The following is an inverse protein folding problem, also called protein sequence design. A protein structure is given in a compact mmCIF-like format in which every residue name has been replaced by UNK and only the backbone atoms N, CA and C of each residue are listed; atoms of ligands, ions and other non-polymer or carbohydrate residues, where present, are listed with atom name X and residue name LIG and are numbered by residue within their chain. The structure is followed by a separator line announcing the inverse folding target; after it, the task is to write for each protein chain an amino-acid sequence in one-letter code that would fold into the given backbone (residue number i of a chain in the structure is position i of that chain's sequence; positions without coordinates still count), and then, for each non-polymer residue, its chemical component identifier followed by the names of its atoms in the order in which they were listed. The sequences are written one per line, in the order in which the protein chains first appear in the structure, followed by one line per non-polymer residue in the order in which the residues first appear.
data_IF_034589324560
#
_entry.id   IF_034589324560
#
_cell.length_a   1.000
_cell.length_b   1.000
_cell.length_c   1.000
_cell.angle_alpha   90.00
_cell.angle_beta   90.00
_cell.angle_gamma   90.00
#
_symmetry.space_group_name_H-M   'P 1'
#
loop_
_entity.id
_entity.type
_entity.pdbx_description
1 polymer ?
#
# COMPACT_ATOMS: atom_id res chain seq x y z
N UNK A 1 -13.27 6.07 16.77
CA UNK A 1 -13.73 6.48 15.50
C UNK A 1 -13.28 8.12 15.97
N UNK A 2 -12.93 9.15 15.42
CA UNK A 2 -12.73 11.10 15.24
C UNK A 2 -13.21 11.95 16.07
N UNK A 3 -14.90 11.33 16.21
CA UNK A 3 -16.05 12.14 16.95
C UNK A 3 -15.61 11.63 19.05
N UNK A 4 -15.58 10.32 18.72
CA UNK A 4 -15.40 9.62 20.29
C UNK A 4 -14.10 10.06 20.53
N UNK A 5 -12.56 10.26 20.37
CA UNK A 5 -11.47 10.47 20.13
C UNK A 5 -12.03 12.41 21.10
N UNK A 6 -12.17 12.63 19.75
CA UNK A 6 -12.23 14.40 20.35
C UNK A 6 -13.26 14.62 21.30
N UNK A 7 -14.21 13.39 22.11
CA UNK A 7 -15.02 13.89 22.90
C UNK A 7 -14.19 13.48 24.20
N UNK A 8 -13.59 12.53 24.16
CA UNK A 8 -12.77 11.96 25.31
C UNK A 8 -11.57 13.02 25.50
N UNK A 9 -10.92 13.59 24.69
CA UNK A 9 -9.87 14.55 24.42
C UNK A 9 -10.59 16.01 25.14
N UNK A 10 -11.68 16.50 24.82
CA UNK A 10 -12.56 17.24 25.55
C UNK A 10 -12.56 17.56 26.96
N UNK A 11 -13.01 16.16 27.74
CA UNK A 11 -13.14 15.68 28.74
C UNK A 11 -12.34 15.49 29.89
N UNK A 12 -11.24 15.13 28.59
CA UNK A 12 -10.40 14.39 29.91
C UNK A 12 -8.84 15.26 29.23
N UNK A 13 -9.17 16.33 30.19
CA UNK A 13 -7.99 17.58 30.06
C UNK A 13 -6.45 16.95 30.29
N UNK A 14 -5.72 17.09 29.39
CA UNK A 14 -3.85 17.08 28.94
C UNK A 14 -3.92 15.28 28.92
N UNK A 15 -4.55 14.41 28.90
CA UNK A 15 -5.03 12.95 28.40
C UNK A 15 -4.13 12.73 27.59
N UNK A 16 -5.06 13.08 26.19
CA UNK A 16 -4.72 13.03 24.88
C UNK A 16 -4.30 14.29 24.22
N UNK A 17 -3.51 14.25 23.25
CA UNK A 17 -2.66 15.02 22.15
C UNK A 17 -3.94 15.27 21.27
N UNK A 18 -3.81 16.85 20.80
CA UNK A 18 -4.53 17.15 19.83
C UNK A 18 -4.19 16.83 18.52
N UNK A 19 -5.56 16.51 17.63
CA UNK A 19 -5.61 16.29 16.26
C UNK A 19 -4.27 16.35 15.45
N UNK A 20 -4.04 17.77 15.47
CA UNK A 20 -2.74 18.39 14.54
C UNK A 20 -1.65 18.17 15.20
N UNK A 21 -1.50 17.39 16.61
CA UNK A 21 -0.25 16.67 16.74
C UNK A 21 -0.49 15.43 16.14
N UNK A 22 -1.61 14.72 16.57
CA UNK A 22 -1.36 13.46 16.25
C UNK A 22 -1.37 13.49 14.43
N UNK A 23 -1.66 14.30 13.76
CA UNK A 23 -1.45 13.85 12.08
C UNK A 23 0.04 14.54 11.97
N UNK A 24 0.18 14.99 12.92
CA UNK A 24 1.98 15.46 12.79
C UNK A 24 2.65 14.20 12.57
N UNK A 25 2.69 13.62 14.21
CA UNK A 25 3.24 12.08 14.89
C UNK A 25 3.08 11.32 13.48
N UNK A 26 2.02 11.37 12.76
CA UNK A 26 1.01 10.09 12.03
C UNK A 26 2.40 10.45 10.41
N UNK A 27 2.71 11.71 9.87
CA UNK A 27 2.80 12.11 8.82
C UNK A 27 4.52 11.79 8.73
N UNK A 28 5.09 12.02 10.24
CA UNK A 28 6.60 11.87 10.46
C UNK A 28 6.67 10.20 10.94
N UNK A 29 5.65 9.64 11.04
CA UNK A 29 5.89 7.97 11.08
C UNK A 29 6.39 7.82 9.96
N UNK A 30 7.63 6.45 10.03
CA UNK A 30 8.20 5.86 8.74
C UNK A 30 7.05 4.62 8.64
N UNK A 31 5.89 5.12 8.69
CA UNK A 31 4.92 3.53 8.30
C UNK A 31 3.63 4.36 7.14
N UNK A 32 4.05 5.20 6.11
CA UNK A 32 3.46 5.69 5.15
C UNK A 32 3.63 4.88 4.37
N UNK A 33 2.35 4.42 3.30
CA UNK A 33 2.21 3.52 2.64
C UNK A 33 2.05 4.12 0.83
N UNK A 34 3.08 4.29 0.18
CA UNK A 34 3.28 4.69 -1.21
C UNK A 34 2.73 4.10 -2.36
N UNK A 35 1.92 4.35 -3.42
CA UNK A 35 1.38 3.44 -4.74
C UNK A 35 2.93 3.34 -5.12
N UNK A 36 2.86 1.72 -5.33
CA UNK A 36 3.48 0.82 -6.08
C UNK A 36 4.91 0.96 -5.16
N UNK A 37 4.89 0.72 -4.25
CA UNK A 37 5.87 0.47 -3.32
C UNK A 37 5.88 -1.01 -2.52
N UNK A 38 6.96 -1.66 -2.44
CA UNK A 38 6.91 -3.06 -1.45
C UNK A 38 7.52 -3.04 -0.65
N UNK A 39 7.35 -2.73 0.56
CA UNK A 39 8.25 -3.06 1.67
C UNK A 39 8.84 -4.06 2.08
N UNK A 40 8.98 -5.08 1.18
CA UNK A 40 9.49 -6.04 1.44
C UNK A 40 10.41 -6.63 2.98
N UNK A 41 11.60 -5.78 3.06
CA UNK A 41 12.30 -5.29 3.71
C UNK A 41 12.11 -5.16 5.33
N UNK A 42 10.65 -4.56 5.26
CA UNK A 42 9.49 -4.79 6.35
C UNK A 42 9.01 -6.29 6.76
N UNK A 43 8.76 -6.87 5.70
CA UNK A 43 8.19 -7.65 5.49
C UNK A 43 9.14 -9.33 6.19
N UNK A 44 10.73 -9.26 5.96
CA UNK A 44 11.56 -9.60 6.24
C UNK A 44 11.34 -9.88 7.55
N UNK A 45 12.15 -8.12 7.97
CA UNK A 45 12.11 -8.04 9.76
C UNK A 45 11.12 -8.59 10.33
N UNK A 46 9.97 -8.19 9.85
CA UNK A 46 9.01 -9.18 10.15
C UNK A 46 8.67 -10.32 10.84
N UNK A 47 8.96 -10.99 9.19
CA UNK A 47 8.94 -12.46 8.87
C UNK A 47 10.26 -13.23 10.35
N UNK A 48 11.44 -12.61 10.22
CA UNK A 48 12.10 -13.14 10.89
C UNK A 48 11.88 -12.63 12.80
N UNK A 49 11.19 -11.32 13.26
CA UNK A 49 10.84 -11.66 14.53
C UNK A 49 9.84 -12.57 14.87
N UNK A 50 8.83 -13.21 14.27
CA UNK A 50 7.78 -14.40 14.56
C UNK A 50 8.30 -15.33 14.29
N UNK A 51 9.47 -15.91 13.95
CA UNK A 51 9.86 -16.46 13.43
C UNK A 51 9.40 -17.48 12.01
N UNK A 52 8.88 -16.98 11.15
CA UNK A 52 8.28 -17.68 10.40
C UNK A 52 9.38 -17.56 8.99
N UNK A 53 8.98 -17.99 7.97
CA UNK A 53 9.10 -18.15 6.68
C UNK A 53 8.12 -18.15 5.31
N UNK A 54 7.45 -18.76 6.09
CA UNK A 54 5.88 -19.31 5.35
C UNK A 54 4.65 -18.14 5.37
N UNK A 55 3.88 -18.11 4.69
CA UNK A 55 2.37 -17.67 4.63
C UNK A 55 1.69 -17.47 3.65
N UNK A 56 0.49 -16.83 3.84
CA UNK A 56 -0.77 -16.78 2.69
C UNK A 56 -0.80 -15.43 2.00
N UNK A 57 -0.45 -15.23 0.58
CA UNK A 57 -0.75 -14.31 -0.03
C UNK A 57 -2.02 -14.22 -0.71
N UNK A 58 -2.98 -12.97 -0.85
CA UNK A 58 -3.73 -13.05 -1.25
C UNK A 58 -3.91 -11.22 -2.25
N UNK A 59 -4.59 -11.45 -3.41
CA UNK A 59 -4.54 -10.39 -3.94
C UNK A 59 -5.98 -9.99 -4.30
N UNK A 60 -6.52 -8.72 -3.99
CA UNK A 60 -7.63 -8.27 -4.46
C UNK A 60 -7.87 -6.94 -5.10
N UNK A 61 -9.06 -6.66 -5.69
CA UNK A 61 -8.92 -5.47 -6.30
C UNK A 61 -10.23 -4.75 -5.31
N UNK A 62 -10.49 -3.30 -5.20
CA UNK A 62 -11.68 -2.60 -5.02
C UNK A 62 -11.65 -1.31 -5.93
N UNK A 63 -12.82 -0.84 -6.39
CA UNK A 63 -13.38 0.40 -7.42
C UNK A 63 -13.14 1.67 -6.16
N UNK A 64 -12.15 2.50 -6.89
CA UNK A 64 -11.81 3.67 -6.59
C UNK A 64 -12.76 5.04 -7.21
N UNK A 65 -12.66 6.18 -6.62
CA UNK A 65 -12.97 7.21 -7.11
C UNK A 65 -12.10 7.63 -7.98
N UNK A 66 -11.77 7.86 -9.29
CA UNK A 66 -10.81 8.61 -10.27
C UNK A 66 -10.54 9.71 -10.16
N UNK A 67 -9.19 9.98 -9.09
CA UNK A 67 -9.05 11.20 -8.52
C UNK A 67 -7.38 11.26 -8.68
N UNK A 68 -7.07 12.22 -9.37
CA UNK A 68 -5.36 12.05 -9.38
C UNK A 68 -5.10 13.08 -8.08
N UNK A 69 -4.03 12.95 -7.60
CA UNK A 69 -3.60 13.62 -6.58
C UNK A 69 -2.19 13.67 -6.27
N UNK A 70 -1.66 14.89 -6.17
CA UNK A 70 0.21 15.94 -6.44
C UNK A 70 0.57 14.93 -4.99
N UNK A 71 1.79 14.34 -4.91
CA UNK A 71 2.06 13.69 -2.98
C UNK A 71 3.16 14.47 -3.26
N UNK A 72 3.72 15.98 -2.47
CA UNK A 72 4.52 16.88 -2.12
C UNK A 72 5.88 16.45 -1.97
N UNK A 73 6.04 15.04 -0.91
CA UNK A 73 6.52 13.93 -0.54
C UNK A 73 7.30 13.93 -1.44
N UNK A 74 7.12 13.38 -2.54
CA UNK A 74 7.14 12.42 -3.64
C UNK A 74 8.24 13.47 -5.04
N UNK A 75 7.34 14.39 -5.16
CA UNK A 75 6.81 15.36 -6.25
C UNK A 75 6.40 14.71 -7.29
N UNK A 76 5.14 13.70 -7.30
CA UNK A 76 4.58 12.74 -8.03
C UNK A 76 3.35 13.22 -7.81
N UNK A 77 2.66 12.13 -8.87
CA UNK A 77 1.41 12.31 -9.20
C UNK A 77 0.84 10.96 -9.01
N UNK A 78 -0.32 10.55 -8.14
CA UNK A 78 -1.10 9.47 -7.80
C UNK A 78 -2.38 9.25 -8.40
N UNK A 79 -2.35 7.97 -8.68
CA UNK A 79 -3.94 7.59 -9.24
C UNK A 79 -4.07 7.79 -10.64
N UNK A 80 -3.04 7.68 -11.40
CA UNK A 80 -3.02 7.18 -13.04
C UNK A 80 -2.84 5.47 -12.92
N UNK A 81 -3.25 4.97 -13.88
CA UNK A 81 -3.07 3.37 -13.92
C UNK A 81 -1.42 3.24 -14.34
N UNK A 82 -0.61 2.89 -12.84
CA UNK A 82 0.45 2.54 -12.91
C UNK A 82 1.30 1.77 -14.11
N UNK A 83 2.18 1.89 -14.91
CA UNK A 83 2.74 1.06 -15.74
C UNK A 83 3.86 -0.16 -15.07
N UNK A 84 3.57 -0.82 -15.62
CA UNK A 84 4.44 -2.11 -14.77
C UNK A 84 5.74 -2.72 -15.90
N UNK A 85 6.70 -2.84 -15.16
CA UNK A 85 7.82 -3.88 -15.34
C UNK A 85 8.36 -5.10 -14.75
N UNK A 86 8.48 -5.85 -15.74
CA UNK A 86 8.22 -7.55 -15.63
C UNK A 86 6.84 -7.74 -14.52
N UNK A 87 5.92 -6.86 -14.72
CA UNK A 87 4.49 -7.64 -13.94
C UNK A 87 4.60 -6.69 -11.95
N UNK A 88 5.41 -6.13 -12.38
CA UNK A 88 5.36 -5.37 -10.87
C UNK A 88 5.33 -3.56 -11.23
N UNK A 89 4.47 -3.09 -10.58
CA UNK A 89 4.42 -1.37 -10.58
C UNK A 89 5.66 -0.78 -10.80
N UNK A 90 5.79 0.18 -11.26
CA UNK A 90 7.16 1.01 -10.76
C UNK A 90 6.53 2.35 -10.43
N UNK A 91 7.19 1.83 -9.00
CA UNK A 91 6.72 3.34 -8.13
C UNK A 91 7.31 4.73 -8.64
N UNK A 92 6.93 5.98 -8.12
CA UNK A 92 6.58 7.50 -8.56
C UNK A 92 6.61 7.40 -10.20
N UNK A 93 6.58 6.73 -10.93
CA UNK A 93 6.81 6.51 -12.38
C UNK A 93 5.99 8.04 -12.78
N UNK A 94 5.04 8.30 -12.39
CA UNK A 94 4.63 10.00 -12.36
C UNK A 94 5.08 11.19 -12.26
N UNK A 95 6.44 11.15 -12.01
CA UNK A 95 7.26 12.74 -11.37
C UNK A 95 7.72 13.36 -12.38
N UNK A 96 7.69 14.72 -12.36
CA UNK A 96 7.75 15.77 -13.09
C UNK A 96 7.42 16.90 -12.66
N UNK A 97 8.34 18.23 -13.16
CA UNK A 97 8.48 19.58 -13.30
C UNK A 97 7.78 20.50 -13.97
N UNK A 98 7.47 19.12 -15.68
CA UNK A 98 6.69 20.01 -16.36
C UNK A 98 5.16 20.25 -16.23
N UNK A 99 4.66 21.00 -16.24
CA UNK A 99 3.07 21.31 -16.44
C UNK A 99 2.60 20.65 -17.76
N UNK A 100 3.47 20.63 -19.27
CA UNK A 100 3.25 20.50 -20.20
C UNK A 100 2.76 18.36 -20.56
N UNK A 101 4.33 17.89 -19.66
CA UNK A 101 4.00 16.53 -19.11
C UNK A 101 3.12 15.96 -18.57
N UNK A 102 2.60 16.58 -17.33
CA UNK A 102 0.96 16.53 -16.33
C UNK A 102 0.29 16.45 -17.06
N UNK A 103 -0.16 17.50 -18.02
CA UNK A 103 -1.22 17.70 -19.01
C UNK A 103 -1.12 17.24 -20.36
N UNK A 104 -0.29 16.30 -20.12
CA UNK A 104 0.16 15.11 -21.63
C UNK A 104 -0.74 13.92 -20.52
N UNK A 105 -0.15 13.82 -19.91
CA UNK A 105 -0.38 12.46 -18.77
C UNK A 105 -2.04 12.67 -18.25
N UNK A 106 -2.87 13.57 -18.02
CA UNK A 106 -4.04 14.03 -17.54
C UNK A 106 -4.97 13.51 -19.14
N UNK A 107 -4.46 14.06 -20.40
CA UNK A 107 -5.29 13.95 -21.79
C UNK A 107 -5.29 12.39 -22.10
N UNK A 108 -4.01 11.91 -21.80
CA UNK A 108 -3.62 9.99 -22.45
C UNK A 108 -3.91 9.13 -21.75
N UNK A 109 -3.47 9.43 -20.34
CA UNK A 109 -3.44 8.07 -19.39
C UNK A 109 -4.77 8.00 -18.72
N UNK A 110 -5.39 6.72 -18.66
CA UNK A 110 -6.17 6.59 -18.15
C UNK A 110 -5.93 6.38 -16.52
N UNK A 111 -7.42 7.55 -15.41
CA UNK A 111 -7.26 7.31 -14.27
C UNK A 111 -7.95 6.06 -13.89
N UNK A 112 -7.51 5.60 -13.02
CA UNK A 112 -7.26 4.19 -12.12
C UNK A 112 -8.49 4.03 -11.99
N UNK A 113 -9.89 3.22 -12.54
CA UNK A 113 -10.89 2.83 -11.55
C UNK A 113 -10.59 1.94 -10.37
N UNK A 114 -9.31 1.25 -10.56
CA UNK A 114 -9.40 -0.13 -9.36
C UNK A 114 -8.05 0.62 -8.69
N UNK A 115 -8.28 -0.52 -7.56
CA UNK A 115 -7.09 -0.17 -6.73
C UNK A 115 -6.92 -1.73 -6.34
N UNK A 116 -5.75 -2.01 -6.86
CA UNK A 116 -5.35 -3.92 -6.53
C UNK A 116 -4.46 -3.67 -4.75
N UNK A 117 -4.77 -4.98 -3.97
CA UNK A 117 -4.23 -4.92 -2.71
C UNK A 117 -3.62 -5.67 -2.75
N UNK A 118 -2.64 -6.19 -2.22
CA UNK A 118 -1.68 -7.34 -2.08
C UNK A 118 -1.63 -7.59 -0.27
N UNK A 119 -1.72 -8.47 0.27
CA UNK A 119 -1.42 -8.79 1.61
C UNK A 119 -0.90 -10.01 1.89
N UNK A 120 -0.15 -9.88 2.62
CA UNK A 120 0.80 -11.11 3.29
C UNK A 120 0.11 -11.71 4.90
N UNK A 121 -0.25 -12.96 4.88
CA UNK A 121 -0.20 -13.43 6.60
C UNK A 121 0.68 -14.82 6.63
N UNK A 122 1.66 -14.16 7.80
CA UNK A 122 1.89 -15.07 7.93
C UNK A 122 2.19 -16.50 8.81
N UNK A 123 2.31 -17.70 8.46
CA UNK A 123 1.78 -19.20 9.02
C UNK A 123 2.63 -18.83 10.22
N UNK A 124 2.00 -19.28 11.73
CA UNK A 124 2.32 -19.62 12.53
C UNK A 124 3.28 -20.36 13.03
N UNK A 125 4.44 -20.35 13.60
CA UNK A 125 5.66 -21.39 13.39
C UNK A 125 5.20 -22.16 14.28
N UNK A 126 4.51 -22.00 15.48
CA UNK A 126 4.17 -23.28 16.97
C UNK A 126 2.48 -23.46 16.76
N UNK A 127 2.05 -24.57 17.19
CA UNK A 127 0.81 -24.97 17.81
C UNK A 127 0.04 -24.45 19.02
N UNK A 128 0.52 -22.94 18.94
CA UNK A 128 -0.22 -22.56 20.39
C UNK A 128 -0.87 -21.23 20.17
N UNK A 129 -2.20 -21.91 20.33
CA UNK A 129 -2.89 -20.57 20.31
C UNK A 129 -3.23 -19.51 18.66
N UNK A 130 -4.61 -20.23 18.28
CA UNK A 130 -4.95 -19.53 17.00
C UNK A 130 -5.61 -17.72 17.85
N UNK A 131 -4.60 -16.86 18.32
CA UNK A 131 -4.92 -16.20 18.24
C UNK A 131 -5.30 -15.18 16.99
N UNK A 132 -6.49 -14.56 16.82
CA UNK A 132 -7.12 -13.87 15.98
C UNK A 132 -6.60 -12.83 16.15
N UNK A 133 -5.31 -12.35 15.48
CA UNK A 133 -4.82 -11.38 14.78
C UNK A 133 -4.49 -11.53 13.50
N UNK A 134 -5.52 -10.74 12.63
CA UNK A 134 -5.02 -10.24 11.73
C UNK A 134 -4.13 -9.55 11.33
N UNK A 135 -2.82 -9.58 12.06
CA UNK A 135 -2.04 -9.02 11.41
C UNK A 135 -1.83 -8.72 9.92
N UNK A 136 -2.37 -7.98 9.65
CA UNK A 136 -2.39 -7.26 7.89
C UNK A 136 -0.69 -7.03 8.20
N UNK A 137 -0.30 -7.79 8.10
CA UNK A 137 1.69 -7.20 8.43
C UNK A 137 2.27 -6.68 6.97
N UNK A 138 1.33 -6.20 5.84
CA UNK A 138 1.62 -5.84 4.66
C UNK A 138 0.16 -5.76 3.94
N UNK A 139 -0.03 -4.54 3.62
CA UNK A 139 -0.73 -4.11 2.35
C UNK A 139 -0.26 -3.36 1.56
N UNK A 140 0.11 -3.97 -0.27
CA UNK A 140 -0.03 -2.99 -1.02
C UNK A 140 -0.56 -2.59 -2.07
N UNK A 141 -0.17 -1.84 -2.62
CA UNK A 141 -1.05 -0.51 -3.54
C UNK A 141 -0.64 -0.55 -4.75
N UNK A 142 -1.93 -0.93 -5.69
CA UNK A 142 -1.38 -0.15 -7.20
C UNK A 142 -2.98 0.12 -7.99
N UNK A 143 -2.62 1.22 -8.44
CA UNK A 143 -3.67 1.54 -9.10
C UNK A 143 -3.89 0.85 -10.62
N UNK A 144 -5.20 0.26 -10.57
CA UNK A 144 -4.78 -0.57 -12.29
C UNK A 144 -5.66 0.22 -13.06
N UNK A 145 -5.32 0.17 -14.38
CA UNK A 145 -6.37 0.69 -15.99
C UNK A 145 -7.33 -0.50 -16.38
N UNK A 146 -8.42 -0.33 -17.35
CA UNK A 146 -9.28 -1.42 -17.72
C UNK A 146 -8.12 -2.44 -18.05
N UNK A 147 -7.54 -3.51 -17.45
CA UNK A 147 -7.49 -4.73 -17.80
C UNK A 147 -8.23 -5.73 -18.62
N UNK A 148 -8.00 -5.86 -19.98
CA UNK A 148 -8.09 -6.20 -21.06
C UNK A 148 -8.03 -8.01 -20.82
N UNK A 149 -6.95 -8.52 -19.97
CA UNK A 149 -6.10 -9.73 -20.08
C UNK A 149 -6.01 -10.75 -18.61
N UNK A 150 -6.47 -11.46 -18.96
CA UNK A 150 -6.93 -12.58 -18.15
C UNK A 150 -5.55 -13.17 -17.49
N UNK A 151 -4.31 -12.86 -18.30
CA UNK A 151 -2.84 -13.20 -17.56
C UNK A 151 -2.33 -12.32 -16.44
N UNK A 152 -2.83 -11.49 -15.69
CA UNK A 152 -2.50 -10.69 -14.50
C UNK A 152 -2.03 -11.58 -13.50
N UNK A 153 -2.74 -12.48 -13.24
CA UNK A 153 -3.28 -12.79 -11.70
C UNK A 153 -1.80 -14.25 -11.90
N UNK A 154 -1.95 -14.83 -12.88
CA UNK A 154 -0.67 -15.74 -13.42
C UNK A 154 1.14 -15.05 -13.10
N UNK A 155 1.28 -14.33 -13.34
CA UNK A 155 2.33 -13.49 -13.40
C UNK A 155 2.71 -12.97 -11.60
N UNK A 156 1.65 -12.35 -10.91
CA UNK A 156 2.08 -12.06 -9.78
C UNK A 156 2.17 -12.71 -8.46
N UNK A 157 1.21 -14.46 -8.86
CA UNK A 157 1.72 -15.53 -8.37
C UNK A 157 3.02 -16.31 -8.42
N UNK A 158 3.60 -16.02 -9.96
CA UNK A 158 5.14 -16.40 -10.12
C UNK A 158 5.86 -15.68 -9.31
N UNK A 159 5.81 -14.63 -9.75
CA UNK A 159 6.78 -13.52 -9.43
C UNK A 159 7.00 -14.14 -7.45
N UNK A 160 5.84 -13.87 -6.69
CA UNK A 160 5.91 -14.29 -5.34
C UNK A 160 6.38 -15.25 -5.50
N UNK A 161 6.13 -16.27 -6.17
CA UNK A 161 6.78 -17.80 -5.73
C UNK A 161 8.40 -17.95 -5.70
N UNK A 162 8.57 -16.86 -7.02
CA UNK A 162 10.80 -16.98 -6.81
C UNK A 162 10.94 -16.13 -6.16
N UNK A 163 10.25 -14.89 -5.57
CA UNK A 163 10.99 -13.93 -4.22
C UNK A 163 11.07 -15.05 -3.09
N UNK A 164 9.49 -15.53 -3.27
CA UNK A 164 9.98 -16.97 -1.86
C UNK A 164 11.23 -17.91 -1.82
N UNK A 165 11.13 -18.15 -2.98
CA UNK A 165 12.49 -19.19 -3.01
C UNK A 165 13.97 -18.20 -3.35
N UNK A 166 13.79 -17.26 -2.96
CA UNK A 166 15.22 -16.83 -3.25
C UNK A 166 15.94 -16.07 -1.97
N UNK A 167 14.94 -16.13 -0.92
CA UNK A 167 15.21 -15.71 0.58
C UNK A 167 15.39 -17.38 1.34
#
# INVERSE_FOLDING_TARGET
GKLTYEFVRMNLIAALPAIPTLNNLILNANLRVAEAEFRFDALQQHLLSIHTKLGFVSEDCTGVIRKIKYDVTTNSFVGFATPLANGVPIAQFYQTDSYEQLKSWFDTIDKAPLLNVHMFQPLPSNNTELVHQLHFSIMFFEFMGKVKNKNFKTNAAIMLRILIKKF
#
